data_IF_316730330529
#
_entry.id   IF_316730330529
#
_cell.length_a   1.000
_cell.length_b   1.000
_cell.length_c   1.000
_cell.angle_alpha   90.00
_cell.angle_beta   90.00
_cell.angle_gamma   90.00
#
_symmetry.space_group_name_H-M   'P 1'
#
loop_
_entity.id
_entity.type
_entity.pdbx_description
1 polymer ?
#
# COMPACT_ATOMS: atom_id res chain seq x y z
N UNK A 1 0.37 -4.47 6.43
CA UNK A 1 0.45 -3.10 5.27
C UNK A 1 -0.55 -3.20 4.85
N UNK A 2 -1.37 -2.18 4.88
CA UNK A 2 -2.85 -1.60 4.04
C UNK A 2 -3.66 -2.28 4.69
N UNK A 3 -4.64 -2.24 4.34
CA UNK A 3 -6.22 -2.23 5.17
C UNK A 3 -7.36 -2.55 4.00
N UNK A 4 -7.11 -2.04 3.08
CA UNK A 4 -8.18 -2.27 1.62
C UNK A 4 -9.16 -1.36 2.16
N UNK A 5 -10.29 -1.18 0.90
CA UNK A 5 -11.43 -0.16 1.03
C UNK A 5 -11.98 -0.12 2.04
N UNK A 6 -12.17 -1.50 2.55
CA UNK A 6 -13.32 -1.44 4.23
C UNK A 6 -14.98 -1.66 3.87
N UNK A 7 -15.80 -1.67 4.78
CA UNK A 7 -17.01 -1.76 4.50
C UNK A 7 -18.53 -0.81 4.63
N UNK A 8 -17.14 0.33 5.45
CA UNK A 8 -18.00 1.92 5.81
C UNK A 8 -19.39 2.02 4.96
N UNK A 9 -18.54 2.64 3.75
CA UNK A 9 -18.96 3.69 2.75
C UNK A 9 -20.26 2.81 2.51
N UNK A 10 -21.02 4.22 2.07
CA UNK A 10 -22.76 4.05 1.05
C UNK A 10 -22.38 2.76 0.14
N UNK A 11 -23.65 2.77 -0.13
CA UNK A 11 -23.95 1.91 -1.13
C UNK A 11 -23.70 1.99 -2.30
N UNK A 12 -23.71 3.28 -2.52
CA UNK A 12 -23.25 4.19 -3.52
C UNK A 12 -21.94 4.11 -3.58
N UNK A 13 -21.34 4.73 -3.18
CA UNK A 13 -19.52 4.67 -3.14
C UNK A 13 -19.46 3.59 -3.61
N UNK A 14 -19.41 2.51 -3.23
CA UNK A 14 -19.39 0.99 -3.36
C UNK A 14 -19.54 0.61 -4.82
N UNK A 15 -21.05 0.74 -5.40
CA UNK A 15 -21.12 0.73 -6.78
C UNK A 15 -20.29 1.10 -7.90
N UNK A 16 -19.78 2.04 -7.80
CA UNK A 16 -18.47 2.50 -8.35
C UNK A 16 -17.55 1.54 -8.74
N UNK A 17 -17.04 0.56 -7.44
CA UNK A 17 -16.00 -0.16 -7.71
C UNK A 17 -16.08 -1.29 -8.06
N UNK A 18 -17.50 -2.28 -8.64
CA UNK A 18 -17.87 -3.44 -8.53
C UNK A 18 -16.94 -4.68 -7.83
N UNK A 19 -17.17 -4.17 -6.80
CA UNK A 19 -16.87 -5.30 -5.70
C UNK A 19 -17.15 -6.79 -5.51
N UNK A 20 -16.39 -7.84 -5.70
CA UNK A 20 -16.67 -8.96 -6.04
C UNK A 20 -16.10 -10.21 -4.55
N UNK A 21 -16.59 -11.20 -4.20
CA UNK A 21 -16.01 -12.21 -3.28
C UNK A 21 -16.90 -11.78 -1.64
N UNK A 22 -16.74 -12.71 -1.25
CA UNK A 22 -17.05 -12.81 0.25
C UNK A 22 -15.88 -12.79 1.38
N UNK A 23 -14.64 -12.31 1.14
CA UNK A 23 -13.71 -12.52 1.72
C UNK A 23 -13.52 -10.34 2.54
N UNK A 24 -13.05 -10.57 3.99
CA UNK A 24 -12.99 -9.61 4.48
C UNK A 24 -11.38 -9.76 4.77
N UNK A 25 -11.25 -8.18 5.27
CA UNK A 25 -10.13 -8.43 6.18
C UNK A 25 -9.99 -9.48 7.15
N UNK A 26 -11.20 -9.09 8.17
CA UNK A 26 -10.97 -9.68 9.39
C UNK A 26 -10.85 -11.32 9.29
N UNK A 27 -11.77 -11.69 8.24
CA UNK A 27 -11.95 -13.39 7.84
C UNK A 27 -10.49 -13.72 7.27
N UNK A 28 -9.70 -13.24 6.38
CA UNK A 28 -8.39 -13.03 5.95
C UNK A 28 -7.51 -13.36 7.15
N UNK A 29 -7.76 -12.57 8.07
CA UNK A 29 -6.75 -12.58 9.53
C UNK A 29 -7.01 -13.88 10.21
N UNK A 30 -8.24 -13.97 10.58
CA UNK A 30 -8.87 -15.12 10.75
C UNK A 30 -8.57 -16.69 9.80
N UNK A 31 -8.25 -16.35 8.80
CA UNK A 31 -8.01 -17.96 7.90
C UNK A 31 -5.97 -18.06 8.38
N UNK A 32 -5.75 -16.74 8.42
CA UNK A 32 -3.95 -17.16 8.89
C UNK A 32 -3.46 -17.47 10.79
N UNK A 33 -4.91 -17.49 11.37
CA UNK A 33 -5.02 -17.74 12.95
C UNK A 33 -4.83 -16.69 13.93
N UNK A 34 -5.19 -15.29 13.17
CA UNK A 34 -5.64 -14.38 13.72
C UNK A 34 -6.58 -13.69 14.34
N UNK A 35 -6.53 -12.54 14.98
CA UNK A 35 -7.60 -11.50 15.32
C UNK A 35 -7.43 -10.41 14.75
N UNK A 36 -8.68 -9.51 14.70
CA UNK A 36 -7.91 -7.73 14.73
C UNK A 36 -7.34 -7.28 15.97
N UNK A 37 -7.24 -7.79 17.06
CA UNK A 37 -6.91 -7.35 18.56
C UNK A 37 -5.52 -8.28 18.80
N UNK A 38 -4.89 -8.99 17.25
CA UNK A 38 -3.67 -9.53 17.76
C UNK A 38 -2.93 -8.49 16.77
N UNK A 39 -2.85 -7.31 16.24
CA UNK A 39 -2.32 -6.61 15.43
C UNK A 39 -2.24 -5.80 16.14
N UNK A 40 -0.51 -5.26 16.09
CA UNK A 40 0.42 -4.30 16.82
C UNK A 40 0.18 -3.26 16.36
N UNK A 41 0.70 -3.74 14.95
CA UNK A 41 0.88 -2.45 13.74
C UNK A 41 0.28 -2.37 12.61
N UNK A 42 -0.46 -1.02 11.84
CA UNK A 42 -0.51 -0.77 10.84
C UNK A 42 -0.09 -0.07 10.16
N UNK A 43 0.87 -0.30 8.88
CA UNK A 43 1.64 0.13 8.39
C UNK A 43 1.07 1.04 6.97
N UNK A 44 0.61 1.54 6.73
CA UNK A 44 -0.12 2.51 5.19
C UNK A 44 0.78 2.74 4.32
N UNK A 45 1.11 2.68 3.49
CA UNK A 45 1.35 2.77 2.20
C UNK A 45 1.48 4.52 1.60
N UNK A 46 0.10 4.47 1.55
CA UNK A 46 -0.58 5.82 1.62
C UNK A 46 -2.05 5.60 2.05
N UNK A 47 -2.74 6.85 1.79
CA UNK A 47 -3.95 7.29 2.62
C UNK A 47 -5.19 7.45 1.13
N UNK A 48 -5.01 6.70 0.05
CA UNK A 48 -6.25 6.81 -0.96
C UNK A 48 -7.29 5.41 0.11
N UNK A 49 -8.59 5.80 -0.16
CA UNK A 49 -10.01 5.12 0.38
C UNK A 49 -9.38 3.49 -0.03
N UNK A 50 -8.73 3.10 -0.73
CA UNK A 50 -8.55 1.46 -0.89
C UNK A 50 -7.53 0.86 0.04
N UNK A 51 -6.66 1.62 0.35
CA UNK A 51 -5.55 1.56 0.85
C UNK A 51 -5.74 1.33 2.41
N UNK A 52 -6.30 2.53 2.97
CA UNK A 52 -6.75 2.67 4.20
C UNK A 52 -8.02 2.52 4.63
N UNK A 53 -9.39 2.40 4.44
CA UNK A 53 -10.57 2.01 3.97
C UNK A 53 -11.36 1.24 5.27
N UNK A 54 -10.13 0.23 5.25
CA UNK A 54 -10.02 -0.57 5.95
C UNK A 54 -9.67 -0.84 7.46
N UNK A 55 -9.20 0.29 7.90
CA UNK A 55 -8.16 0.56 9.02
C UNK A 55 -9.44 1.14 10.14
N UNK A 56 -10.90 1.72 9.40
CA UNK A 56 -11.85 1.78 10.27
C UNK A 56 -12.95 1.13 9.63
N UNK A 57 -13.59 1.56 10.86
CA UNK A 57 -15.21 0.29 10.73
C UNK A 57 -16.04 1.59 11.45
N UNK A 58 -17.63 1.44 10.97
CA UNK A 58 -18.77 1.83 11.85
C UNK A 58 -19.43 1.36 12.59
N UNK A 59 -19.84 1.67 14.10
CA UNK A 59 -20.48 1.47 15.24
C UNK A 59 -21.56 2.35 15.32
N UNK A 60 -22.56 2.01 14.99
CA UNK A 60 -23.65 2.73 15.01
C UNK A 60 -23.55 3.75 14.63
N UNK A 61 -23.32 5.40 15.31
CA UNK A 61 -23.03 6.77 14.77
C UNK A 61 -21.87 6.76 14.76
N UNK A 62 -20.90 6.37 15.48
CA UNK A 62 -19.50 6.50 15.30
C UNK A 62 -18.51 5.81 14.15
N UNK A 63 -17.42 6.62 13.92
CA UNK A 63 -16.59 5.56 13.33
C UNK A 63 -15.23 5.63 14.40
N UNK A 64 -14.27 4.18 14.53
CA UNK A 64 -13.72 4.39 15.17
C UNK A 64 -12.26 3.08 14.65
N UNK A 65 -11.13 3.23 14.87
CA UNK A 65 -10.21 2.06 14.34
C UNK A 65 -10.69 0.63 14.50
N UNK A 66 -10.56 -0.50 13.66
CA UNK A 66 -10.64 -1.27 13.73
C UNK A 66 -9.79 -2.16 14.41
N UNK A 67 -8.27 -1.73 14.76
CA UNK A 67 -7.39 -2.47 15.04
C UNK A 67 -6.83 -1.66 16.22
N UNK A 68 -7.59 -1.57 17.79
CA UNK A 68 -8.15 -1.23 18.49
C UNK A 68 -6.67 -1.10 19.82
N UNK A 69 -5.52 -2.43 19.31
CA UNK A 69 -4.29 -2.38 20.30
C UNK A 69 -2.88 -2.26 19.16
N UNK A 70 -3.38 -1.13 17.82
CA UNK A 70 -2.00 -1.44 16.53
C UNK A 70 -1.39 0.11 16.95
N UNK A 71 -0.56 0.32 16.26
CA UNK A 71 -0.21 2.06 16.12
C UNK A 71 -0.40 1.37 14.64
N UNK A 72 -1.15 2.82 14.15
CA UNK A 72 -1.18 3.18 12.93
C UNK A 72 0.22 4.14 12.05
N UNK A 73 0.97 3.79 11.08
CA UNK A 73 2.45 4.24 10.81
C UNK A 73 1.97 4.96 9.52
N UNK A 74 2.30 6.24 9.38
CA UNK A 74 2.23 6.83 7.87
C UNK A 74 3.63 7.78 7.89
N UNK A 75 3.56 8.26 6.80
CA UNK A 75 4.61 9.37 6.37
C UNK A 75 4.16 10.25 6.89
N UNK A 76 4.62 11.42 7.60
CA UNK A 76 4.82 12.21 8.32
C UNK A 76 4.16 13.62 6.78
N UNK A 77 4.60 13.94 5.64
CA UNK A 77 4.67 14.81 4.47
C UNK A 77 3.77 14.40 4.04
N UNK A 78 3.06 12.40 3.64
CA UNK A 78 2.07 12.37 2.97
C UNK A 78 0.82 12.47 4.22
N UNK A 79 0.96 12.43 5.22
CA UNK A 79 -0.18 12.89 5.81
C UNK A 79 -0.67 14.77 5.72
N UNK A 80 0.21 15.24 6.39
CA UNK A 80 0.26 16.54 6.09
C UNK A 80 -0.37 16.48 4.42
N UNK A 81 -0.05 16.64 2.94
CA UNK A 81 -0.30 16.41 2.28
C UNK A 81 -2.03 16.22 1.78
N UNK A 82 -2.32 14.97 2.52
CA UNK A 82 -3.68 13.97 2.33
C UNK A 82 -4.64 15.28 3.04
N UNK A 83 -4.15 15.76 4.35
CA UNK A 83 -5.13 16.22 5.36
C UNK A 83 -5.16 17.79 4.93
N UNK A 84 -4.00 18.69 4.55
CA UNK A 84 -3.75 19.89 4.63
C UNK A 84 -3.98 20.70 2.92
N UNK A 85 -3.45 20.08 2.05
CA UNK A 85 -3.42 20.31 0.89
C UNK A 85 -3.31 19.25 -0.15
N UNK A 86 -4.37 18.32 -0.58
CA UNK A 86 -4.51 17.43 -1.14
C UNK A 86 -5.00 18.35 -2.73
N UNK A 87 -4.61 18.00 -4.23
CA UNK A 87 -4.56 18.58 -5.06
C UNK A 87 -5.83 18.56 -5.47
N UNK A 88 -6.49 18.66 -6.75
CA UNK A 88 -8.03 18.39 -7.14
C UNK A 88 -7.82 17.18 -7.74
N UNK A 89 -7.18 16.75 -8.26
CA UNK A 89 -6.84 15.27 -9.00
C UNK A 89 -7.45 14.14 -8.54
N UNK A 90 -6.62 14.54 -6.67
CA UNK A 90 -7.07 13.01 -5.50
C UNK A 90 -7.56 13.55 -4.54
N UNK A 91 -7.77 14.64 -4.32
CA UNK A 91 -8.94 14.95 -2.98
C UNK A 91 -10.04 14.19 -2.38
N UNK A 92 -10.16 13.03 -4.01
CA UNK A 92 -11.78 12.31 -3.63
C UNK A 92 -11.04 11.13 -3.00
N UNK A 93 -9.96 10.95 -3.19
CA UNK A 93 -9.23 9.40 -2.60
C UNK A 93 -9.05 9.83 -0.70
N UNK A 94 -9.17 10.83 -0.75
CA UNK A 94 -8.53 11.16 0.67
C UNK A 94 -10.34 11.15 1.55
N UNK A 95 -10.77 10.39 2.30
CA UNK A 95 -11.63 10.41 3.01
C UNK A 95 -11.42 10.77 4.43
N UNK A 96 -11.84 12.02 4.57
CA UNK A 96 -11.69 12.30 6.72
C UNK A 96 -11.96 10.86 7.56
N UNK A 97 -13.06 10.40 6.83
CA UNK A 97 -13.97 8.98 8.11
C UNK A 97 -13.01 8.00 8.14
N UNK A 98 -11.76 7.54 7.05
CA UNK A 98 -10.64 6.94 7.11
C UNK A 98 -9.42 7.29 8.19
N UNK A 99 -9.33 8.75 8.06
CA UNK A 99 -7.99 9.71 8.81
C UNK A 99 -8.18 9.96 10.28
N UNK A 100 -9.62 10.64 10.67
CA UNK A 100 -9.80 11.42 11.31
C UNK A 100 -9.52 10.43 12.48
N UNK A 101 -10.90 9.87 12.79
CA UNK A 101 -10.85 8.25 14.25
C UNK A 101 -9.41 7.88 14.53
N UNK A 102 -8.26 7.61 13.08
CA UNK A 102 -6.84 6.91 13.76
C UNK A 102 -6.22 7.99 14.45
N UNK A 103 -6.30 9.56 13.70
CA UNK A 103 -5.35 10.53 14.77
C UNK A 103 -6.63 11.01 16.05
N UNK A 104 -7.59 10.97 16.60
CA UNK A 104 -8.59 11.25 17.08
C UNK A 104 -8.22 10.18 18.43
N UNK A 105 -8.28 8.69 18.04
CA UNK A 105 -7.62 7.57 19.40
C UNK A 105 -6.31 7.59 19.83
N UNK A 106 -5.69 8.15 19.19
CA UNK A 106 -4.05 8.83 19.63
C UNK A 106 -2.90 7.41 19.18
N UNK A 107 -3.67 6.86 17.83
CA UNK A 107 -2.82 5.31 17.48
C UNK A 107 -1.97 5.91 16.46
N UNK A 108 -2.17 7.08 15.99
CA UNK A 108 -1.35 7.33 15.01
C UNK A 108 0.06 7.96 15.13
N UNK A 109 0.85 7.19 14.64
CA UNK A 109 2.58 7.56 14.28
C UNK A 109 2.77 7.67 13.02
N UNK A 110 3.29 9.07 12.80
CA UNK A 110 4.01 9.93 11.81
C UNK A 110 6.06 10.50 11.91
N UNK A 111 5.70 9.55 11.07
CA UNK A 111 7.39 8.64 10.53
C UNK A 111 7.91 10.04 9.66
N UNK A 112 9.43 10.64 10.06
CA UNK A 112 9.58 11.57 9.31
C UNK A 112 10.68 11.46 8.58
N UNK A 113 10.72 11.30 7.01
CA UNK A 113 11.73 10.90 5.91
C UNK A 113 12.99 11.72 5.91
N UNK A 114 13.27 12.15 6.61
CA UNK A 114 14.60 12.85 5.90
C UNK A 114 15.66 12.25 5.80
N UNK A 115 15.97 11.59 5.62
CA UNK A 115 16.71 10.05 4.98
C UNK A 115 16.40 8.96 4.28
N UNK A 116 17.14 8.56 2.86
CA UNK A 116 17.09 7.69 2.30
C UNK A 116 17.67 6.45 3.25
N UNK A 117 16.66 5.19 2.94
CA UNK A 117 17.08 3.85 3.50
C UNK A 117 16.61 3.74 5.11
N UNK A 118 15.63 4.30 5.38
CA UNK A 118 15.06 4.81 6.26
C UNK A 118 15.04 2.82 6.91
N UNK A 119 15.37 2.38 8.05
CA UNK A 119 15.09 1.07 8.28
C UNK A 119 14.29 1.72 9.56
N UNK A 120 12.79 1.32 9.26
CA UNK A 120 11.70 1.70 10.49
C UNK A 120 11.50 0.62 11.54
N UNK A 121 11.09 0.78 13.09
CA UNK A 121 10.96 0.31 14.02
C UNK A 121 10.15 -0.95 14.03
N UNK A 122 9.77 -0.98 12.91
CA UNK A 122 8.58 -2.20 12.41
C UNK A 122 10.07 -3.60 11.69
N UNK A 123 11.25 -3.12 11.71
CA UNK A 123 12.09 -4.18 11.41
C UNK A 123 11.85 -4.31 9.69
N UNK A 124 11.99 -3.33 8.95
CA UNK A 124 12.22 -3.42 7.29
C UNK A 124 12.25 -2.04 6.66
N UNK A 125 13.18 -1.62 5.51
CA UNK A 125 13.39 -0.34 5.16
C UNK A 125 12.11 0.14 4.18
N UNK A 126 12.28 1.11 4.02
CA UNK A 126 10.91 1.90 3.49
C UNK A 126 11.50 3.03 2.30
N UNK A 127 11.28 2.91 1.12
CA UNK A 127 11.65 3.79 -0.19
C UNK A 127 10.12 4.46 -0.35
N UNK A 128 10.81 5.85 -0.61
CA UNK A 128 9.39 7.14 -0.25
C UNK A 128 9.39 7.34 -2.30
N UNK A 129 7.95 7.40 -2.41
CA UNK A 129 8.02 7.24 -4.35
C UNK A 129 6.86 8.72 -4.44
N UNK A 130 6.52 9.22 -5.29
CA UNK A 130 5.70 10.59 -5.08
C UNK A 130 5.11 10.71 -6.72
N UNK A 131 5.82 9.79 -7.61
CA UNK A 131 4.77 9.75 -8.82
C UNK A 131 3.00 9.61 -8.84
N UNK A 132 2.80 8.55 -8.27
CA UNK A 132 1.36 8.66 -7.91
C UNK A 132 0.41 9.56 -7.03
N UNK A 133 1.13 9.25 -5.50
CA UNK A 133 0.88 10.24 -4.91
C UNK A 133 1.99 11.06 -3.86
N UNK A 134 2.31 12.05 -3.12
CA UNK A 134 3.15 12.35 -2.56
C UNK A 134 3.95 11.50 -1.18
N UNK A 135 5.06 11.24 -1.41
CA UNK A 135 5.70 10.40 -0.32
C UNK A 135 4.98 9.10 -0.20
N UNK A 136 3.92 8.10 -1.11
CA UNK A 136 3.71 6.80 -0.94
C UNK A 136 5.33 6.18 -0.54
N UNK A 137 4.61 5.10 0.56
CA UNK A 137 6.02 4.21 0.99
C UNK A 137 5.46 2.81 0.28
N UNK A 138 7.14 2.76 0.44
CA UNK A 138 6.95 1.12 -0.87
C UNK A 138 8.07 0.48 0.42
N UNK A 139 7.22 -0.48 1.40
CA UNK A 139 8.05 -1.15 2.73
C UNK A 139 8.97 -2.69 1.35
N UNK A 140 10.23 -2.57 1.81
CA UNK A 140 11.30 -3.49 1.63
C UNK A 140 11.69 -4.85 2.47
N UNK A 141 10.78 -5.72 2.37
CA UNK A 141 11.01 -6.65 4.01
C UNK A 141 12.04 -7.88 3.12
N UNK A 142 13.17 -8.09 4.60
CA UNK A 142 13.90 -9.33 4.15
C UNK A 142 13.36 -10.72 4.73
N UNK A 143 12.82 -11.47 4.17
CA UNK A 143 12.47 -12.40 4.22
C UNK A 143 13.03 -13.99 3.57
N UNK A 144 13.49 -14.80 4.16
CA UNK A 144 14.68 -15.90 3.94
C UNK A 144 15.46 -16.39 3.04
N UNK A 145 16.14 -14.58 2.90
CA UNK A 145 17.35 -14.82 1.85
C UNK A 145 17.04 -13.88 1.23
N UNK A 146 15.47 -13.53 0.93
CA UNK A 146 15.14 -12.78 -0.08
C UNK A 146 14.65 -11.34 0.15
N UNK A 147 14.58 -10.32 -0.79
CA UNK A 147 14.30 -9.09 -0.20
C UNK A 147 12.38 -8.99 -1.04
N UNK A 148 11.64 -8.50 -0.48
CA UNK A 148 10.51 -8.54 -0.93
C UNK A 148 9.75 -6.80 -0.83
N UNK A 149 9.68 -6.37 -2.10
CA UNK A 149 9.38 -5.13 -1.91
C UNK A 149 7.57 -4.89 -2.11
N UNK A 150 7.13 -4.57 -1.43
CA UNK A 150 5.78 -4.46 -1.56
C UNK A 150 5.40 -2.99 -2.46
N UNK A 151 4.88 -2.84 -3.62
CA UNK A 151 4.93 -1.97 -4.49
C UNK A 151 3.91 -1.28 -4.38
N UNK A 152 2.80 -1.57 -3.39
CA UNK A 152 1.82 -0.67 -3.85
C UNK A 152 1.07 0.22 -5.32
N UNK A 153 1.15 1.25 -4.99
CA UNK A 153 0.42 1.89 -6.69
C UNK A 153 1.74 2.03 -7.47
N UNK A 154 3.20 2.40 -7.37
CA UNK A 154 3.82 2.27 -8.08
C UNK A 154 4.30 1.06 -9.30
N UNK A 155 3.79 -0.09 -9.14
CA UNK A 155 3.11 -1.15 -10.00
C UNK A 155 2.22 -1.93 -9.50
N UNK A 156 1.16 -1.63 -9.70
CA UNK A 156 -0.62 -2.34 -8.79
C UNK A 156 -0.79 -3.72 -9.86
N UNK A 157 -0.22 -3.95 -11.08
CA UNK A 157 -0.73 -5.14 -11.59
C UNK A 157 1.04 -5.89 -12.31
N UNK A 158 0.66 -6.85 -12.46
CA UNK A 158 2.08 -7.41 -13.77
C UNK A 158 1.93 -6.54 -15.07
N UNK A 159 0.58 -5.99 -15.05
CA UNK A 159 0.48 -5.52 -16.65
C UNK A 159 1.25 -4.15 -16.39
N UNK A 160 1.52 -3.61 -15.47
CA UNK A 160 1.96 -2.34 -15.09
C UNK A 160 3.86 -2.45 -14.96
N UNK A 161 4.43 -3.42 -15.29
CA UNK A 161 5.83 -3.87 -14.59
C UNK A 161 6.75 -2.63 -15.59
N UNK A 162 5.95 -3.42 -17.17
CA UNK A 162 6.94 -2.24 -18.50
C UNK A 162 6.56 -0.95 -18.14
N UNK A 163 7.92 0.24 -18.21
CA UNK A 163 7.60 1.40 -17.77
C UNK A 163 6.83 2.41 -18.03
N UNK A 164 6.42 1.98 -19.33
CA UNK A 164 5.12 3.50 -19.76
C UNK A 164 3.95 3.46 -19.89
N UNK A 165 3.99 2.20 -18.98
CA UNK A 165 2.07 1.32 -18.56
C UNK A 165 2.01 1.87 -17.29
N UNK A 166 1.04 3.20 -16.94
CA UNK A 166 1.13 3.68 -15.75
C UNK A 166 -0.61 3.88 -15.56
N UNK A 167 -0.89 4.01 -13.93
CA UNK A 167 -2.34 4.20 -13.57
C UNK A 167 -2.93 5.85 -14.25
N UNK A 168 -3.78 5.52 -14.51
CA UNK A 168 -4.72 6.72 -15.14
C UNK A 168 -4.52 7.65 -13.71
N UNK A 169 -4.40 7.29 -12.74
CA UNK A 169 -4.42 7.82 -11.36
C UNK A 169 -3.09 8.66 -10.67
N UNK A 170 -2.43 8.15 -11.45
CA UNK A 170 -0.85 8.87 -11.24
C UNK A 170 -0.92 10.42 -11.07
N UNK A 171 -0.95 11.09 -10.18
CA UNK A 171 -0.22 12.38 -10.20
C UNK A 171 0.37 13.31 -11.03
N UNK A 172 1.58 12.17 -10.56
CA UNK A 172 2.73 13.17 -11.20
C UNK A 172 3.10 11.66 -12.50
N UNK A 173 2.77 11.49 -13.61
CA UNK A 173 3.11 9.98 -14.49
C UNK A 173 4.44 10.23 -14.67
N UNK A 174 5.11 11.48 -15.47
CA UNK A 174 6.95 11.40 -15.63
C UNK A 174 7.41 10.87 -14.12
N UNK A 175 7.32 11.38 -13.14
CA UNK A 175 8.17 11.03 -12.43
C UNK A 175 7.88 9.41 -11.74
N UNK A 176 6.23 8.80 -11.77
CA UNK A 176 6.20 7.61 -11.39
C UNK A 176 6.85 6.54 -12.68
N UNK A 177 7.74 6.87 -13.96
CA UNK A 177 8.48 6.30 -14.91
C UNK A 177 9.54 6.29 -14.54
N UNK A 178 10.10 7.58 -13.90
CA UNK A 178 11.61 7.78 -13.30
C UNK A 178 11.92 6.76 -12.13
N UNK A 179 10.44 6.52 -10.83
CA UNK A 179 10.95 5.94 -9.78
C UNK A 179 10.39 4.68 -10.30
N UNK A 180 9.71 3.93 -11.52
CA UNK A 180 9.81 2.85 -11.85
C UNK A 180 10.99 2.21 -12.22
N UNK A 181 11.36 3.12 -13.07
CA UNK A 181 12.63 3.17 -13.88
C UNK A 181 13.65 2.40 -12.60
N UNK A 182 13.92 3.32 -12.09
CA UNK A 182 14.85 3.31 -10.45
C UNK A 182 14.73 2.04 -9.83
N UNK A 183 13.88 1.96 -9.46
CA UNK A 183 12.83 0.77 -8.58
C UNK A 183 13.27 -0.57 -9.21
N UNK A 184 12.34 -0.59 -10.31
CA UNK A 184 12.65 -2.09 -10.84
C UNK A 184 14.20 -2.73 -11.66
N UNK A 185 14.74 -1.84 -11.94
CA UNK A 185 16.13 -2.25 -11.95
C UNK A 185 16.94 -2.49 -10.71
N UNK A 186 16.95 -1.63 -9.93
CA UNK A 186 17.50 -2.41 -8.46
C UNK A 186 16.88 -3.56 -8.42
N UNK A 187 15.63 -4.15 -8.18
CA UNK A 187 14.84 -5.06 -7.69
C UNK A 187 15.42 -6.06 -8.90
N UNK A 188 15.67 -6.22 -9.81
CA UNK A 188 16.11 -6.98 -10.63
C UNK A 188 18.13 -7.41 -10.25
N UNK A 189 18.54 -6.35 -10.16
CA UNK A 189 19.99 -6.32 -9.93
C UNK A 189 20.44 -6.96 -8.46
N UNK A 190 19.18 -6.54 -7.41
CA UNK A 190 19.47 -7.66 -6.33
C UNK A 190 18.43 -9.04 -6.30
N UNK A 191 18.06 -9.41 -7.45
CA UNK A 191 17.35 -10.63 -7.16
C UNK A 191 16.10 -10.43 -6.22
N UNK A 192 15.70 -9.35 -6.17
CA UNK A 192 14.52 -9.36 -4.72
C UNK A 192 13.24 -9.40 -5.84
N UNK A 193 11.93 -9.37 -5.07
CA UNK A 193 10.80 -9.66 -5.27
C UNK A 193 9.99 -8.92 -5.29
N UNK A 194 8.50 -8.32 -6.00
CA UNK A 194 7.80 -7.61 -6.45
C UNK A 194 6.56 -8.69 -5.29
N UNK A 195 5.69 -7.56 -4.48
CA UNK A 195 4.75 -8.10 -4.38
C UNK A 195 3.22 -7.15 -5.10
N UNK A 196 2.54 -7.51 -5.88
CA UNK A 196 1.58 -6.85 -6.16
C UNK A 196 0.40 -6.90 -5.32
N UNK A 197 -0.36 -5.35 -5.09
CA UNK A 197 -1.29 -5.49 -4.18
C UNK A 197 -2.89 -5.62 -4.74
N UNK A 198 -2.63 -4.81 -6.11
CA UNK A 198 -3.99 -4.89 -6.89
C UNK A 198 -4.08 -6.09 -8.15
N UNK A 199 -3.11 -7.04 -8.24
CA UNK A 199 -2.92 -8.17 -9.14
C UNK A 199 -3.96 -9.20 -8.90
N UNK A 200 -4.90 -9.60 -9.28
CA UNK A 200 -5.81 -10.88 -8.91
C UNK A 200 -5.54 -11.83 -9.23
N UNK A 201 -4.30 -11.80 -9.54
CA UNK A 201 -3.82 -13.32 -10.16
C UNK A 201 -2.23 -13.79 -10.05
N UNK A 202 -1.63 -12.68 -10.18
CA UNK A 202 -0.51 -12.10 -9.12
C UNK A 202 0.41 -11.82 -7.98
N UNK A 203 0.55 -12.39 -7.29
CA UNK A 203 0.79 -11.93 -5.62
C UNK A 203 2.28 -11.75 -5.95
N UNK A 204 2.98 -12.49 -5.86
CA UNK A 204 4.55 -12.55 -6.01
C UNK A 204 5.28 -12.50 -7.23
N UNK A 205 6.03 -11.48 -7.49
CA UNK A 205 6.67 -11.65 -9.19
C UNK A 205 8.07 -11.63 -9.17
N UNK A 206 8.61 -12.36 -9.65
CA UNK A 206 9.84 -12.40 -10.49
C UNK A 206 10.27 -11.74 -11.45
N UNK A 207 11.60 -10.97 -11.12
CA UNK A 207 11.67 -9.61 -12.76
C UNK A 207 12.87 -10.43 -13.25
N UNK A 208 12.75 -9.84 -14.83
CA UNK A 208 14.08 -10.25 -15.51
C UNK A 208 14.12 -9.08 -16.38
N UNK A 209 15.57 -8.71 -16.67
CA UNK A 209 15.74 -8.13 -17.97
C UNK A 209 16.18 -8.89 -19.20
N UNK A 210 15.56 -7.44 -20.05
CA UNK A 210 15.36 -7.99 -21.76
C UNK A 210 16.12 -7.11 -22.46
N UNK A 211 16.20 -6.56 -23.17
CA UNK A 211 16.82 -6.15 -24.76
C UNK A 211 15.41 -4.70 -24.25
N UNK A 212 14.33 -5.33 -24.46
CA UNK A 212 13.34 -4.11 -23.88
C UNK A 212 12.75 -3.74 -22.79
N UNK A 213 14.37 -3.81 -21.41
CA UNK A 213 13.94 -3.15 -20.02
C UNK A 213 13.35 -4.38 -19.54
N UNK A 214 12.73 -3.64 -17.87
CA UNK A 214 12.64 -5.11 -17.38
C UNK A 214 11.32 -5.62 -17.71
N UNK A 215 10.69 -7.02 -17.19
CA UNK A 215 9.46 -7.12 -17.74
C UNK A 215 9.47 -8.47 -16.63
N UNK A 216 7.97 -8.82 -16.60
CA UNK A 216 7.92 -10.11 -15.91
C UNK A 216 8.09 -11.36 -16.39
N UNK A 217 8.93 -12.16 -14.99
CA UNK A 217 9.35 -13.34 -15.71
C UNK A 217 8.50 -14.83 -15.26
N UNK A 218 8.06 -14.80 -13.91
CA UNK A 218 7.27 -15.75 -13.29
C UNK A 218 6.57 -15.50 -12.18
N UNK A 219 5.19 -15.91 -11.51
CA UNK A 219 4.52 -15.58 -10.34
C UNK A 219 5.18 -16.56 -9.27
N UNK A 220 4.42 -16.24 -7.82
CA UNK A 220 4.61 -17.52 -6.66
C UNK A 220 3.72 -16.75 -5.82
N UNK A 221 3.56 -17.23 -5.16
CA UNK A 221 2.62 -16.77 -3.68
C UNK A 221 3.39 -16.84 -2.63
N UNK A 222 3.31 -16.15 -1.64
CA UNK A 222 3.59 -15.93 -0.29
C UNK A 222 4.01 -16.82 0.24
N UNK A 223 2.74 -18.21 0.22
CA UNK A 223 3.15 -19.36 0.50
C UNK A 223 4.08 -20.41 0.33
N UNK A 224 4.48 -19.93 -0.86
CA UNK A 224 6.14 -20.62 -1.72
C UNK A 224 7.18 -20.16 -0.77
N UNK A 225 7.19 -19.32 0.15
CA UNK A 225 8.03 -18.44 1.01
C UNK A 225 7.99 -18.59 2.22
N UNK A 226 6.97 -18.97 2.51
CA UNK A 226 6.66 -19.28 4.27
C UNK A 226 6.64 -21.21 4.47
#
# INVERSE_FOLDING_TARGET
IDTGLGNKQSEKFFSHYSRSGDMTLESSLSSCGFSVDDITDVFLTHLHFDHCGGATMRVGDKIIPVFKNANFWCSKNHWEWANISPNPREKASFLKENLMPIKESGQLILYDHSKEGFCSDLGFDVLLVDGHTEKMALPKIQYKGKAILFASDLVPTAGHIPIPYLMGYDVRPLITMEEKTRVLNDLVENSSLIFLQHDPLNEVVFLKKTEKGVRFDRSSTLKDFI
#
